data_IF_034378432742
#
_entry.id   IF_034378432742
#
_cell.length_a   1.000
_cell.length_b   1.000
_cell.length_c   1.000
_cell.angle_alpha   90.00
_cell.angle_beta   90.00
_cell.angle_gamma   90.00
#
_symmetry.space_group_name_H-M   'P 1'
#
loop_
_entity.id
_entity.type
_entity.pdbx_description
1 polymer ?
#
# COMPACT_ATOMS: atom_id res chain seq x y z
N UNK A 1 -11.35 -54.32 -11.66
CA UNK A 1 -12.40 -52.95 -12.01
C UNK A 1 -13.42 -53.67 -11.68
N UNK A 2 -14.41 -52.42 -10.54
CA UNK A 2 -15.40 -52.84 -10.04
C UNK A 2 -15.79 -51.36 -10.15
N UNK A 3 -17.09 -51.25 -10.89
CA UNK A 3 -17.87 -50.07 -11.11
C UNK A 3 -18.76 -50.07 -9.76
N UNK A 4 -18.87 -49.28 -9.28
CA UNK A 4 -20.06 -48.87 -8.18
C UNK A 4 -21.10 -47.75 -8.74
N UNK A 5 -22.00 -47.69 -8.87
CA UNK A 5 -23.06 -46.77 -9.79
C UNK A 5 -23.18 -45.65 -8.66
N UNK A 6 -23.60 -44.43 -9.80
CA UNK A 6 -24.57 -43.46 -8.92
C UNK A 6 -25.96 -43.70 -9.10
N UNK A 7 -26.75 -43.48 -7.97
CA UNK A 7 -28.09 -43.63 -8.32
C UNK A 7 -29.01 -42.50 -7.44
N UNK A 8 -29.59 -41.69 -8.04
CA UNK A 8 -30.10 -40.18 -7.27
C UNK A 8 -31.72 -40.94 -6.55
N UNK A 9 -31.68 -39.80 -5.40
CA UNK A 9 -32.62 -39.36 -5.12
C UNK A 9 -32.79 -37.95 -3.98
N UNK A 10 -33.62 -37.32 -5.47
CA UNK A 10 -34.44 -36.09 -5.10
C UNK A 10 -35.17 -36.12 -4.20
N UNK A 11 -35.36 -35.43 -3.01
CA UNK A 11 -36.63 -35.21 -2.20
C UNK A 11 -36.64 -33.56 -1.83
N UNK A 12 -37.74 -33.07 -2.62
CA UNK A 12 -38.54 -31.78 -2.51
C UNK A 12 -39.19 -31.75 -1.42
N UNK A 13 -39.12 -31.10 -0.35
CA UNK A 13 -40.33 -31.08 0.38
C UNK A 13 -41.08 -29.27 0.60
N UNK A 14 -42.53 -29.79 0.44
CA UNK A 14 -43.21 -28.39 0.11
C UNK A 14 -43.33 -27.77 1.50
N UNK A 15 -43.81 -26.44 1.14
CA UNK A 15 -44.13 -25.59 1.98
C UNK A 15 -45.70 -25.44 2.67
N UNK A 16 -45.35 -25.14 3.42
CA UNK A 16 -46.99 -23.99 4.05
C UNK A 16 -47.98 -24.91 4.56
N UNK A 17 -48.62 -24.66 6.45
CA UNK A 17 -49.57 -23.99 6.83
C UNK A 17 -49.44 -23.95 8.28
N UNK A 18 -49.97 -23.27 8.90
CA UNK A 18 -50.37 -22.92 10.53
C UNK A 18 -50.30 -21.69 10.67
N UNK A 19 -50.98 -20.72 10.96
CA UNK A 19 -52.00 -20.27 11.12
C UNK A 19 -51.69 -19.10 12.11
N UNK A 20 -52.13 -17.75 12.29
CA UNK A 20 -52.76 -16.67 12.87
C UNK A 20 -53.78 -17.14 14.29
N UNK A 21 -52.77 -15.90 15.48
CA UNK A 21 -54.13 -16.45 16.59
C UNK A 21 -54.28 -14.45 17.01
N UNK A 22 -54.64 -13.88 16.99
CA UNK A 22 -54.52 -12.08 17.38
C UNK A 22 -55.58 -11.79 18.57
N UNK A 23 -55.14 -11.03 19.71
CA UNK A 23 -56.14 -10.30 20.11
C UNK A 23 -55.97 -10.19 22.08
N UNK A 24 -55.47 -9.12 22.41
CA UNK A 24 -55.82 -8.59 23.55
C UNK A 24 -56.19 -8.89 24.72
N UNK A 25 -56.07 -7.85 25.59
CA UNK A 25 -55.09 -7.24 27.00
C UNK A 25 -55.51 -7.35 28.35
N UNK A 26 -54.93 -7.22 29.22
CA UNK A 26 -55.19 -6.26 30.59
C UNK A 26 -54.15 -6.55 31.99
N UNK A 27 -53.08 -5.96 32.40
CA UNK A 27 -52.47 -5.79 33.53
C UNK A 27 -53.06 -6.37 34.59
N UNK A 28 -51.87 -6.44 35.38
CA UNK A 28 -51.43 -5.84 36.70
C UNK A 28 -50.51 -6.57 37.48
N UNK A 29 -49.30 -6.00 38.11
CA UNK A 29 -48.61 -5.64 39.12
C UNK A 29 -47.55 -7.10 39.57
N UNK A 30 -45.76 -6.56 39.65
CA UNK A 30 -45.42 -6.42 41.15
C UNK A 30 -43.80 -6.10 40.58
N UNK A 31 -42.96 -5.59 41.26
CA UNK A 31 -41.84 -4.74 40.85
C UNK A 31 -40.95 -5.59 41.28
N UNK A 32 -39.64 -5.18 40.36
CA UNK A 32 -38.17 -5.43 40.89
C UNK A 32 -37.67 -4.34 40.36
N UNK A 33 -36.65 -3.90 41.07
CA UNK A 33 -35.93 -2.17 41.22
C UNK A 33 -34.32 -3.55 40.22
N UNK A 34 -33.80 -2.37 39.56
CA UNK A 34 -33.03 -2.54 39.05
C UNK A 34 -32.80 -1.28 38.07
N UNK A 35 -31.35 -0.60 38.69
CA UNK A 35 -30.94 0.64 38.47
C UNK A 35 -31.30 1.59 36.99
N UNK A 36 -32.22 2.68 36.63
CA UNK A 36 -31.60 3.63 35.62
C UNK A 36 -30.60 4.12 36.07
N UNK A 37 -29.72 3.84 35.39
CA UNK A 37 -28.07 4.58 35.08
C UNK A 37 -28.44 5.78 33.99
N UNK A 38 -29.19 7.00 34.06
CA UNK A 38 -29.24 7.58 33.21
C UNK A 38 -27.70 8.65 32.66
N UNK A 39 -27.39 8.33 31.46
CA UNK A 39 -26.05 9.25 31.05
C UNK A 39 -27.01 10.50 31.13
N UNK A 40 -26.86 11.51 32.26
CA UNK A 40 -26.60 12.85 31.98
C UNK A 40 -25.15 13.62 31.56
N UNK A 41 -25.23 13.71 30.33
CA UNK A 41 -24.69 14.44 29.13
C UNK A 41 -24.88 14.41 27.95
N UNK A 42 -26.20 14.99 27.83
CA UNK A 42 -26.77 14.91 26.24
C UNK A 42 -26.73 16.55 25.86
N UNK A 43 -25.85 17.22 25.72
CA UNK A 43 -25.95 18.83 25.16
C UNK A 43 -27.28 18.97 24.48
N UNK A 44 -28.35 19.24 24.85
CA UNK A 44 -29.37 19.53 23.98
C UNK A 44 -29.22 20.71 23.28
N UNK A 45 -28.11 21.17 23.12
CA UNK A 45 -27.42 22.13 21.92
C UNK A 45 -27.44 21.85 20.31
N UNK A 46 -27.12 20.33 20.50
CA UNK A 46 -27.22 20.30 18.87
C UNK A 46 -28.46 20.23 17.92
N UNK A 47 -28.77 21.34 17.29
CA UNK A 47 -29.78 21.58 16.49
C UNK A 47 -29.57 19.98 15.42
N UNK A 48 -31.05 19.59 15.16
CA UNK A 48 -30.98 18.57 14.63
C UNK A 48 -30.20 18.25 13.16
N UNK A 49 -29.40 16.96 13.02
CA UNK A 49 -28.80 17.39 11.79
C UNK A 49 -29.41 17.25 10.46
N UNK A 50 -28.98 18.58 9.91
CA UNK A 50 -29.86 18.58 8.88
C UNK A 50 -29.59 17.63 7.67
N UNK A 51 -30.99 16.55 7.30
CA UNK A 51 -30.78 15.57 6.29
C UNK A 51 -30.22 16.65 5.25
N UNK A 52 -29.24 16.13 4.19
CA UNK A 52 -29.29 16.38 3.14
C UNK A 52 -29.84 16.37 1.86
N UNK A 53 -31.05 15.62 2.04
CA UNK A 53 -32.00 15.59 0.90
C UNK A 53 -33.35 16.19 1.47
N UNK A 54 -33.89 16.60 0.35
CA UNK A 54 -34.90 17.68 0.74
C UNK A 54 -36.06 16.46 0.92
N UNK A 55 -36.72 17.21 2.54
CA UNK A 55 -38.17 16.68 2.78
C UNK A 55 -39.04 16.04 2.29
N UNK A 56 -39.02 16.42 1.10
CA UNK A 56 -40.17 15.81 -0.51
C UNK A 56 -39.29 15.18 -1.23
N UNK A 57 -38.61 14.47 -0.89
CA UNK A 57 -37.35 13.32 -1.80
C UNK A 57 -37.90 12.02 -0.90
N UNK A 58 -38.14 12.04 0.17
CA UNK A 58 -38.45 10.88 1.00
C UNK A 58 -39.79 9.76 -0.07
N UNK A 59 -39.31 8.91 -0.44
CA UNK A 59 -40.50 7.93 -0.89
C UNK A 59 -40.53 6.51 0.08
N UNK A 60 -41.93 6.12 0.71
CA UNK A 60 -41.65 5.24 1.17
C UNK A 60 -41.76 4.23 0.33
N UNK A 61 -40.61 3.79 0.67
CA UNK A 61 -40.56 2.15 0.47
C UNK A 61 -41.86 1.21 0.49
N UNK A 62 -41.98 0.32 -0.89
CA UNK A 62 -42.66 -0.84 -0.98
C UNK A 62 -42.30 -2.02 -0.12
N UNK A 63 -43.29 -2.78 0.00
CA UNK A 63 -42.84 -4.41 0.56
C UNK A 63 -41.88 -4.87 -0.24
N UNK A 64 -40.78 -4.92 0.42
CA UNK A 64 -39.39 -5.37 -0.74
C UNK A 64 -38.82 -5.11 -1.17
N UNK A 65 -38.34 -3.30 -1.19
CA UNK A 65 -37.88 -2.45 -1.35
C UNK A 65 -36.73 -2.34 -0.30
N UNK A 66 -36.72 -2.65 0.59
CA UNK A 66 -35.58 -2.24 1.62
C UNK A 66 -34.43 -3.00 1.54
N UNK A 67 -33.30 -2.49 2.39
CA UNK A 67 -31.91 -3.67 2.24
C UNK A 67 -32.41 -4.72 2.78
N UNK A 68 -32.22 -5.74 2.44
CA UNK A 68 -32.11 -6.98 3.10
C UNK A 68 -30.36 -7.39 3.67
N UNK A 69 -31.00 -7.66 5.13
CA UNK A 69 -29.26 -7.52 5.68
C UNK A 69 -28.80 -9.26 5.84
N UNK A 70 -27.16 -9.24 5.13
CA UNK A 70 -27.12 -10.77 4.69
C UNK A 70 -26.99 -11.29 6.35
N UNK A 71 -27.53 -12.74 6.37
CA UNK A 71 -27.97 -13.44 7.71
C UNK A 71 -26.95 -14.68 7.18
N UNK A 72 -26.75 -16.02 7.93
CA UNK A 72 -26.28 -17.22 7.58
C UNK A 72 -26.89 -18.33 6.95
N UNK A 73 -28.05 -17.62 6.92
CA UNK A 73 -29.40 -18.50 6.42
C UNK A 73 -29.53 -18.08 4.68
N UNK A 74 -29.73 -16.46 4.16
CA UNK A 74 -29.58 -15.82 3.00
C UNK A 74 -28.32 -16.05 2.04
N UNK A 75 -26.76 -15.93 2.84
CA UNK A 75 -25.76 -15.81 2.40
C UNK A 75 -25.73 -16.41 0.96
N UNK A 76 -26.12 -17.67 1.18
CA UNK A 76 -25.55 -18.18 0.06
C UNK A 76 -26.96 -17.60 -1.20
N UNK A 77 -27.74 -17.24 -0.97
CA UNK A 77 -29.12 -16.69 -2.32
C UNK A 77 -28.08 -15.34 -2.52
N UNK A 78 -27.83 -14.46 -1.77
CA UNK A 78 -27.08 -13.14 -1.37
C UNK A 78 -25.67 -13.32 -2.38
N UNK A 79 -25.09 -14.55 -2.20
CA UNK A 79 -23.80 -14.87 -3.12
C UNK A 79 -23.92 -14.69 -4.38
N UNK A 80 -24.85 -16.06 -4.85
CA UNK A 80 -25.38 -16.18 -6.10
C UNK A 80 -26.68 -15.14 -6.94
N UNK A 81 -26.73 -14.07 -5.83
CA UNK A 81 -27.57 -12.87 -6.66
C UNK A 81 -26.35 -11.99 -7.21
N UNK A 82 -25.43 -11.71 -6.50
CA UNK A 82 -24.04 -11.02 -6.64
C UNK A 82 -23.25 -11.56 -7.65
N UNK A 83 -23.23 -12.79 -7.80
CA UNK A 83 -22.61 -13.49 -8.97
C UNK A 83 -22.99 -13.66 -9.96
N UNK A 84 -24.06 -13.80 -10.32
CA UNK A 84 -25.44 -13.20 -11.70
C UNK A 84 -25.36 -12.08 -12.21
N UNK A 85 -25.36 -10.63 -10.96
CA UNK A 85 -24.83 -9.12 -11.45
C UNK A 85 -23.36 -9.32 -11.76
N UNK A 86 -22.74 -9.78 -11.02
CA UNK A 86 -21.04 -9.93 -11.95
C UNK A 86 -21.15 -10.35 -13.13
N UNK A 87 -21.52 -11.30 -13.58
CA UNK A 87 -21.39 -11.73 -14.79
C UNK A 87 -22.14 -11.26 -15.77
N UNK A 88 -23.74 -10.86 -15.44
CA UNK A 88 -24.45 -9.44 -16.16
C UNK A 88 -23.21 -8.41 -16.71
N UNK A 89 -22.71 -7.85 -15.55
CA UNK A 89 -21.91 -6.82 -16.04
C UNK A 89 -20.60 -7.19 -16.80
N UNK A 90 -19.55 -8.43 -16.78
CA UNK A 90 -18.79 -9.25 -17.33
C UNK A 90 -19.05 -9.40 -18.77
N UNK A 91 -20.02 -9.68 -18.88
CA UNK A 91 -21.28 -10.13 -20.16
C UNK A 91 -21.08 -8.78 -21.05
N UNK A 92 -21.81 -7.56 -20.50
CA UNK A 92 -21.99 -6.56 -21.23
C UNK A 92 -20.75 -5.42 -21.46
N UNK A 93 -18.94 -6.51 -20.83
CA UNK A 93 -17.86 -5.85 -21.00
C UNK A 93 -17.18 -6.90 -22.22
N UNK A 94 -17.85 -7.66 -22.17
CA UNK A 94 -17.22 -8.74 -23.76
C UNK A 94 -17.65 -7.67 -24.83
N UNK A 95 -16.31 -7.43 -25.69
CA UNK A 95 -16.30 -6.48 -26.43
C UNK A 95 -17.02 -7.22 -27.82
N UNK A 96 -18.34 -7.64 -27.98
CA UNK A 96 -19.08 -7.86 -29.18
C UNK A 96 -19.16 -7.24 -30.81
N UNK A 97 -17.89 -7.82 -31.25
CA UNK A 97 -18.13 -7.14 -32.70
C UNK A 97 -16.38 -7.10 -33.37
N UNK A 98 -16.31 -7.12 -34.14
CA UNK A 98 -15.16 -6.74 -35.42
C UNK A 98 -13.51 -6.35 -34.52
N UNK A 99 -13.74 -6.40 -33.23
CA UNK A 99 -12.62 -5.89 -32.31
C UNK A 99 -12.20 -6.67 -31.32
N UNK A 100 -12.34 -8.52 -31.56
CA UNK A 100 -12.10 -9.06 -31.07
C UNK A 100 -10.19 -9.13 -31.27
N UNK A 101 -9.24 -8.95 -30.32
CA UNK A 101 -8.02 -9.44 -30.53
C UNK A 101 -7.67 -11.20 -30.58
N UNK A 102 -7.08 -11.43 -32.02
CA UNK A 102 -6.71 -12.73 -32.18
C UNK A 102 -5.11 -12.88 -31.64
N UNK A 103 -5.88 -13.81 -30.36
CA UNK A 103 -4.57 -14.22 -29.50
C UNK A 103 -3.97 -15.36 -30.47
N UNK A 104 -3.07 -15.08 -30.98
CA UNK A 104 -2.50 -16.16 -32.10
C UNK A 104 -1.12 -15.35 -32.87
N UNK A 105 -0.34 -14.81 -32.28
CA UNK A 105 1.36 -14.53 -32.69
C UNK A 105 1.98 -14.62 -31.42
N UNK A 106 3.29 -15.52 -31.45
CA UNK A 106 3.93 -15.44 -30.56
C UNK A 106 4.81 -14.08 -31.20
N UNK A 107 5.24 -13.09 -30.12
CA UNK A 107 5.85 -11.42 -30.86
C UNK A 107 7.30 -12.16 -31.38
N UNK A 108 8.02 -12.05 -32.17
CA UNK A 108 8.83 -12.22 -32.89
C UNK A 108 9.58 -11.24 -32.58
N UNK A 109 10.46 -11.07 -31.57
CA UNK A 109 11.69 -11.00 -30.80
C UNK A 109 12.69 -9.78 -31.45
N UNK A 110 12.21 -8.62 -32.06
CA UNK A 110 12.77 -7.95 -33.14
C UNK A 110 14.29 -7.56 -32.72
N UNK A 111 15.04 -7.97 -33.08
CA UNK A 111 16.58 -7.51 -32.50
C UNK A 111 16.66 -5.91 -32.05
N UNK A 112 16.68 -5.95 -30.81
CA UNK A 112 16.84 -4.63 -30.23
C UNK A 112 18.04 -3.37 -31.22
N UNK A 113 17.43 -2.02 -31.86
CA UNK A 113 18.20 -1.51 -33.08
C UNK A 113 19.25 -1.14 -31.77
N UNK A 114 20.56 -1.24 -31.74
CA UNK A 114 21.49 -0.74 -30.82
C UNK A 114 21.63 1.15 -31.27
N UNK A 115 21.36 1.20 -32.15
CA UNK A 115 21.59 2.84 -32.67
C UNK A 115 20.62 3.24 -31.20
N UNK A 116 19.07 3.38 -31.37
CA UNK A 116 17.85 3.41 -30.66
C UNK A 116 18.25 3.40 -29.25
N UNK A 117 19.22 2.28 -28.79
CA UNK A 117 19.36 2.27 -27.13
C UNK A 117 20.80 3.01 -26.89
N UNK A 118 20.90 2.94 -27.47
CA UNK A 118 22.64 4.23 -27.40
C UNK A 118 22.10 5.40 -27.43
N UNK A 119 21.13 6.39 -28.29
CA UNK A 119 20.21 7.42 -28.23
C UNK A 119 20.17 7.66 -26.79
N UNK A 120 18.79 6.37 -26.39
CA UNK A 120 18.28 6.54 -25.30
C UNK A 120 19.40 6.59 -23.60
N UNK A 121 20.22 6.07 -24.09
CA UNK A 121 21.64 5.72 -22.63
C UNK A 121 22.23 7.07 -23.26
N UNK A 122 22.19 7.64 -23.95
CA UNK A 122 22.90 8.83 -24.43
C UNK A 122 22.20 10.22 -23.95
N UNK A 123 21.06 10.06 -24.04
CA UNK A 123 20.13 10.66 -23.37
C UNK A 123 19.89 10.65 -22.14
N UNK A 124 20.05 9.84 -21.24
CA UNK A 124 20.09 9.63 -19.78
C UNK A 124 21.32 10.58 -19.57
N UNK A 125 22.23 9.46 -19.88
CA UNK A 125 23.65 10.29 -19.48
C UNK A 125 23.96 11.76 -19.82
N UNK A 126 22.83 12.58 -20.83
CA UNK A 126 23.08 13.99 -21.13
C UNK A 126 22.33 14.37 -19.79
N UNK A 127 21.11 13.97 -19.82
CA UNK A 127 20.52 14.79 -18.73
C UNK A 127 20.89 14.35 -16.93
N UNK A 128 21.60 13.72 -16.75
CA UNK A 128 22.41 13.31 -15.98
C UNK A 128 23.42 14.82 -15.60
N UNK A 129 24.08 14.66 -16.83
CA UNK A 129 25.49 15.75 -16.66
C UNK A 129 24.92 17.23 -16.48
N UNK A 130 23.59 17.50 -17.30
CA UNK A 130 22.55 18.68 -17.06
C UNK A 130 22.68 18.86 -15.40
N UNK A 131 21.92 17.68 -14.76
CA UNK A 131 21.56 17.94 -13.25
C UNK A 131 22.72 18.27 -12.00
N UNK A 132 24.03 17.48 -12.76
CA UNK A 132 25.19 17.60 -12.10
C UNK A 132 25.59 19.08 -12.30
N UNK A 133 25.74 19.31 -13.52
CA UNK A 133 26.02 21.05 -13.15
C UNK A 133 25.61 21.88 -12.58
N UNK A 134 24.11 21.61 -12.64
CA UNK A 134 22.64 22.15 -11.88
C UNK A 134 23.63 22.33 -10.11
N UNK A 135 23.80 21.27 -10.04
CA UNK A 135 24.08 20.72 -8.31
C UNK A 135 25.54 21.38 -8.03
N UNK A 136 26.28 21.31 -8.99
CA UNK A 136 27.63 21.86 -8.97
C UNK A 136 27.44 23.41 -8.50
N UNK A 137 26.66 24.20 -9.84
CA UNK A 137 26.50 25.87 -9.32
C UNK A 137 25.77 26.09 -8.50
N UNK A 138 24.64 25.57 -8.02
CA UNK A 138 24.01 25.68 -6.15
C UNK A 138 25.04 25.35 -5.24
N UNK A 139 26.18 24.53 -5.75
CA UNK A 139 26.93 24.35 -4.47
C UNK A 139 27.99 25.12 -3.86
N UNK A 140 28.55 25.51 -5.17
CA UNK A 140 29.63 26.97 -5.76
C UNK A 140 28.90 28.33 -5.17
N UNK A 141 27.68 28.16 -5.41
CA UNK A 141 26.82 29.24 -4.97
C UNK A 141 26.72 29.54 -3.82
N UNK A 142 26.38 28.59 -2.71
CA UNK A 142 25.49 28.52 -1.49
C UNK A 142 27.11 29.25 -0.41
N UNK A 143 28.29 28.99 -1.15
CA UNK A 143 29.86 29.84 0.17
C UNK A 143 29.71 31.24 0.08
N UNK A 144 28.54 31.83 -0.72
CA UNK A 144 28.99 33.23 -0.19
C UNK A 144 27.51 33.95 -0.07
N UNK A 145 26.54 33.20 0.67
CA UNK A 145 24.82 33.72 1.66
C UNK A 145 25.36 33.52 2.91
N UNK A 146 25.60 34.29 3.94
CA UNK A 146 25.22 34.16 5.11
C UNK A 146 24.72 34.79 5.39
N UNK A 147 22.72 34.87 4.89
CA UNK A 147 21.69 35.43 5.65
C UNK A 147 20.47 34.53 6.65
N UNK A 148 20.47 34.74 8.27
CA UNK A 148 19.56 34.14 8.51
C UNK A 148 18.60 34.97 8.03
N UNK A 149 17.21 34.02 7.96
CA UNK A 149 16.30 34.73 7.98
C UNK A 149 15.19 33.07 8.51
N UNK A 150 14.97 33.47 9.67
CA UNK A 150 13.97 32.87 10.16
C UNK A 150 12.91 32.89 9.83
N UNK A 151 12.24 31.74 8.93
CA UNK A 151 10.27 32.37 9.26
C UNK A 151 9.80 31.49 10.27
N UNK A 152 9.49 31.93 11.02
CA UNK A 152 7.89 31.19 12.26
C UNK A 152 7.05 31.42 11.14
N UNK A 153 6.42 30.24 10.29
CA UNK A 153 5.67 29.73 9.81
C UNK A 153 5.78 28.01 10.00
N UNK A 154 4.14 27.98 10.58
CA UNK A 154 3.90 26.38 10.98
C UNK A 154 3.72 25.69 9.51
N UNK A 155 4.53 25.69 8.31
CA UNK A 155 4.53 25.18 7.36
C UNK A 155 4.55 23.31 7.62
N UNK A 156 3.64 22.38 7.39
CA UNK A 156 3.96 21.10 7.55
C UNK A 156 4.83 21.13 6.20
N UNK A 157 6.59 20.54 6.88
CA UNK A 157 7.49 20.85 6.35
C UNK A 157 7.24 19.42 5.26
N UNK A 158 7.59 19.54 4.33
CA UNK A 158 7.51 18.37 3.15
C UNK A 158 8.45 17.21 3.06
N UNK A 159 8.34 16.01 3.35
CA UNK A 159 8.71 15.21 3.65
C UNK A 159 10.22 14.63 2.97
N UNK A 160 11.34 14.76 3.62
CA UNK A 160 12.41 15.00 3.05
C UNK A 160 12.90 13.49 2.07
N UNK A 161 12.40 13.67 0.99
CA UNK A 161 12.15 12.50 0.23
C UNK A 161 13.88 12.17 -0.61
N UNK A 162 14.77 11.49 -0.87
CA UNK A 162 15.92 11.28 -1.76
C UNK A 162 16.40 9.72 -1.81
N UNK A 163 16.09 9.28 -3.23
CA UNK A 163 16.76 7.75 -3.45
C UNK A 163 17.60 8.30 -4.20
N UNK A 164 18.62 7.11 -3.91
CA UNK A 164 19.96 6.62 -5.05
C UNK A 164 20.44 5.53 -5.20
N UNK A 165 21.56 5.04 -5.77
CA UNK A 165 21.59 3.81 -6.00
C UNK A 165 22.56 3.12 -5.08
N UNK A 166 22.75 1.92 -5.04
CA UNK A 166 23.38 1.23 -4.06
C UNK A 166 25.21 2.09 -3.78
N UNK A 167 25.61 2.47 -4.95
CA UNK A 167 27.20 3.06 -4.86
C UNK A 167 26.69 4.80 -4.30
N UNK A 168 25.51 5.23 -4.50
CA UNK A 168 25.33 6.87 -4.35
C UNK A 168 25.26 7.24 -2.29
N UNK A 169 25.33 8.22 -2.18
CA UNK A 169 25.07 9.15 -0.99
C UNK A 169 23.57 9.68 -1.03
N UNK A 170 23.24 9.65 -0.01
CA UNK A 170 21.78 10.78 0.48
C UNK A 170 22.20 11.75 1.69
N UNK A 171 22.04 12.84 1.93
CA UNK A 171 22.64 14.00 2.82
C UNK A 171 21.40 13.81 3.77
N UNK A 172 21.25 14.38 4.82
CA UNK A 172 20.45 14.56 6.32
C UNK A 172 21.04 15.14 7.21
N UNK A 173 20.33 16.56 7.48
CA UNK A 173 21.07 17.58 8.31
C UNK A 173 22.71 17.40 8.52
N UNK A 174 23.46 17.80 7.06
CA UNK A 174 25.22 17.88 6.61
C UNK A 174 25.56 16.53 6.57
N UNK A 175 25.14 15.18 7.34
CA UNK A 175 26.08 14.45 7.65
C UNK A 175 25.27 13.31 6.13
N UNK A 176 26.55 13.05 5.23
CA UNK A 176 26.42 12.04 4.36
C UNK A 176 26.23 10.98 4.77
N UNK A 177 24.87 9.92 4.40
CA UNK A 177 24.72 8.69 4.31
C UNK A 177 25.54 7.86 2.89
N UNK A 178 26.27 6.76 3.14
CA UNK A 178 26.33 6.16 2.25
C UNK A 178 26.35 4.57 2.45
N UNK A 179 26.25 3.56 1.83
CA UNK A 179 26.55 2.02 1.52
C UNK A 179 28.21 1.93 1.27
N UNK A 180 28.64 1.46 2.03
CA UNK A 180 30.20 0.96 1.52
C UNK A 180 30.31 -0.49 1.96
N UNK A 181 31.09 -1.22 1.50
CA UNK A 181 31.63 -2.30 1.20
C UNK A 181 32.67 -2.65 2.41
N UNK A 182 32.24 -3.24 3.46
CA UNK A 182 33.23 -3.95 4.48
C UNK A 182 34.16 -5.31 4.07
N UNK A 183 35.35 -5.16 4.15
CA UNK A 183 36.42 -5.58 3.41
C UNK A 183 36.17 -7.55 3.37
N UNK A 184 35.03 -7.84 4.13
CA UNK A 184 34.51 -9.37 3.79
C UNK A 184 33.28 -10.09 3.49
N UNK A 185 33.30 -8.91 2.19
CA UNK A 185 31.85 -9.04 1.42
C UNK A 185 30.77 -8.92 1.95
N UNK A 186 30.71 -8.00 3.01
CA UNK A 186 29.26 -7.34 3.33
C UNK A 186 29.70 -6.26 3.01
N UNK A 187 28.54 -5.46 3.48
CA UNK A 187 27.81 -4.19 3.32
C UNK A 187 27.86 -2.99 4.67
N UNK A 188 27.45 -1.87 4.73
CA UNK A 188 27.57 -1.55 6.19
C UNK A 188 26.94 0.00 5.79
N UNK A 189 26.41 1.39 5.90
CA UNK A 189 25.81 2.38 6.07
C UNK A 189 26.86 3.28 6.96
N UNK A 190 27.04 3.70 6.54
CA UNK A 190 28.31 4.88 6.85
C UNK A 190 27.88 6.69 6.64
N UNK A 191 28.12 6.79 7.61
CA UNK A 191 27.82 8.59 8.14
C UNK A 191 29.20 9.02 7.91
N UNK A 192 29.37 10.27 7.50
CA UNK A 192 30.53 10.98 6.96
C UNK A 192 29.65 12.64 7.43
N UNK A 193 30.68 12.99 8.65
CA UNK A 193 30.00 14.26 9.14
C UNK A 193 30.72 15.12 8.19
N UNK A 194 30.61 16.66 8.41
CA UNK A 194 31.14 17.85 7.24
C UNK A 194 32.78 17.83 7.26
N UNK A 195 33.48 17.05 7.96
CA UNK A 195 34.55 16.94 8.94
C UNK A 195 35.29 16.04 8.09
N UNK A 196 34.51 14.79 7.59
CA UNK A 196 34.89 13.85 7.11
C UNK A 196 35.30 13.06 7.53
N UNK A 197 34.78 12.70 9.48
CA UNK A 197 34.58 11.57 9.98
C UNK A 197 33.64 10.81 10.08
N UNK A 198 34.29 9.42 9.66
CA UNK A 198 33.35 8.66 9.30
C UNK A 198 32.59 7.27 10.65
N UNK A 199 31.46 7.27 10.58
CA UNK A 199 31.12 6.36 11.79
C UNK A 199 29.88 5.23 10.37
N UNK A 200 30.31 4.06 10.86
CA UNK A 200 29.10 3.01 10.60
C UNK A 200 28.24 3.01 11.76
N UNK A 201 26.82 3.20 11.10
CA UNK A 201 25.70 3.36 11.25
C UNK A 201 25.05 2.17 11.98
N UNK A 202 24.92 1.04 11.24
CA UNK A 202 24.61 -0.63 10.83
C UNK A 202 25.21 -1.32 10.05
N UNK A 203 25.61 -2.20 9.55
CA UNK A 203 25.62 -3.75 8.54
C UNK A 203 24.51 -3.92 8.04
N UNK A 204 24.96 -4.05 6.75
CA UNK A 204 23.51 -4.31 5.64
C UNK A 204 23.52 -5.84 5.17
N UNK A 205 23.38 -6.70 5.60
CA UNK A 205 23.21 -8.06 5.84
C UNK A 205 23.36 -9.15 4.34
N UNK A 206 22.80 -8.46 3.47
CA UNK A 206 22.78 -8.64 2.17
C UNK A 206 23.29 -7.63 1.11
N UNK A 207 23.17 -8.07 -0.04
CA UNK A 207 23.63 -7.17 -1.10
C UNK A 207 22.68 -5.58 -1.47
N UNK A 208 22.93 -4.84 -0.85
CA UNK A 208 22.03 -3.62 -1.31
C UNK A 208 22.22 -2.86 -2.73
N UNK A 209 20.19 -2.90 -2.89
CA UNK A 209 19.80 -2.47 -4.38
C UNK A 209 19.87 -0.80 -4.78
N UNK A 210 19.33 -0.20 -3.70
CA UNK A 210 19.25 1.53 -3.82
C UNK A 210 19.53 1.73 -2.00
N UNK A 211 19.71 3.02 -1.99
CA UNK A 211 19.67 3.55 -0.63
C UNK A 211 18.67 5.01 -0.60
N UNK A 212 17.90 5.32 0.04
CA UNK A 212 16.35 5.74 0.66
C UNK A 212 16.68 6.43 1.40
N UNK A 213 16.21 7.98 1.20
CA UNK A 213 15.94 8.64 2.47
C UNK A 213 14.53 8.66 2.44
N UNK A 214 14.24 8.51 3.85
CA UNK A 214 13.06 8.92 3.60
C UNK A 214 12.71 9.75 5.83
N UNK A 215 11.88 11.30 5.29
CA UNK A 215 12.39 11.68 6.58
C UNK A 215 13.97 11.87 7.20
N UNK A 216 13.74 10.98 8.60
CA UNK A 216 14.62 10.44 9.21
C UNK A 216 15.18 9.47 8.91
N UNK A 217 14.67 8.57 7.97
CA UNK A 217 14.83 7.07 8.20
C UNK A 217 16.02 6.27 6.99
N UNK A 218 16.81 5.73 7.13
CA UNK A 218 17.60 5.55 6.11
C UNK A 218 16.55 3.87 5.47
N UNK A 219 16.30 3.87 4.67
CA UNK A 219 15.86 2.60 3.90
C UNK A 219 16.43 2.21 3.07
N UNK A 220 16.82 0.25 3.14
CA UNK A 220 17.85 -0.26 2.28
C UNK A 220 17.01 -1.73 2.09
N UNK A 221 16.67 -1.25 0.86
CA UNK A 221 16.18 -2.74 -0.10
C UNK A 221 17.38 -3.57 -0.54
N UNK A 222 17.37 -4.79 0.04
CA UNK A 222 18.68 -5.87 0.11
C UNK A 222 18.45 -7.27 -0.23
N UNK A 223 19.50 -8.02 -1.16
CA UNK A 223 19.01 -9.26 -1.33
C UNK A 223 19.81 -9.94 -0.78
N UNK A 224 19.00 -10.89 0.03
CA UNK A 224 19.79 -11.97 0.91
C UNK A 224 20.60 -13.34 0.14
N UNK A 225 21.51 -13.81 0.65
CA UNK A 225 22.40 -15.26 0.02
C UNK A 225 21.62 -16.11 0.37
N UNK A 226 20.41 -16.29 0.86
CA UNK A 226 19.75 -17.73 0.91
C UNK A 226 18.68 -17.38 -0.34
N UNK A 227 18.64 -16.79 -0.88
CA UNK A 227 17.82 -16.52 -2.09
C UNK A 227 16.34 -15.78 -1.55
N UNK A 228 16.34 -15.15 -0.90
CA UNK A 228 15.48 -13.93 -0.20
C UNK A 228 15.43 -12.34 -0.32
N UNK A 229 14.57 -11.65 -0.21
CA UNK A 229 15.00 -9.98 -0.02
C UNK A 229 13.95 -9.56 1.04
N UNK A 230 14.85 -8.70 1.63
CA UNK A 230 13.59 -7.82 2.85
C UNK A 230 13.83 -6.53 2.36
N UNK A 231 13.61 -5.42 3.28
CA UNK A 231 14.20 -3.93 3.66
C UNK A 231 14.04 -3.77 5.10
N UNK A 232 14.91 -3.08 4.98
CA UNK A 232 15.60 -2.63 6.28
C UNK A 232 15.53 -1.14 6.04
N UNK A 233 15.31 -0.65 7.72
CA UNK A 233 15.09 0.68 8.20
C UNK A 233 15.81 0.95 9.27
N UNK A 234 16.45 2.04 9.47
CA UNK A 234 17.05 2.81 10.41
C UNK A 234 17.12 3.95 10.46
N UNK A 235 16.39 4.47 11.46
CA UNK A 235 16.05 6.29 12.44
C UNK A 235 17.22 6.80 12.64
N UNK A 236 17.53 8.14 11.97
CA UNK A 236 18.98 8.71 12.36
C UNK A 236 19.06 9.20 13.36
N UNK A 237 19.75 9.51 14.31
CA UNK A 237 20.30 9.72 15.45
C UNK A 237 18.93 9.55 16.77
N UNK A 238 18.28 7.89 16.51
CA UNK A 238 18.21 7.61 17.75
C UNK A 238 18.80 6.73 18.10
N UNK A 239 18.83 6.22 19.26
CA UNK A 239 19.81 4.85 19.81
C UNK A 239 19.30 3.35 19.52
N UNK A 240 18.81 3.82 17.92
CA UNK A 240 17.78 2.06 17.23
C UNK A 240 18.74 1.43 16.62
N UNK A 241 18.44 0.17 16.67
CA UNK A 241 19.20 -1.05 16.02
C UNK A 241 18.30 -0.89 14.71
N UNK A 242 19.12 -1.14 13.55
CA UNK A 242 18.03 -1.56 12.16
C UNK A 242 16.91 -2.12 12.31
N UNK A 243 15.78 -1.89 11.74
CA UNK A 243 14.24 -2.87 12.02
C UNK A 243 14.41 -3.60 10.56
N UNK A 244 13.53 -4.56 10.56
CA UNK A 244 13.07 -5.08 9.30
C UNK A 244 11.80 -4.71 8.88
N UNK A 245 11.46 -3.78 8.23
CA UNK A 245 10.31 -3.09 7.60
C UNK A 245 8.83 -4.48 7.64
N UNK A 246 7.77 -3.82 8.56
CA UNK A 246 6.81 -4.70 8.66
C UNK A 246 5.87 -4.15 8.17
N UNK A 247 4.25 -4.69 7.79
CA UNK A 247 3.20 -4.78 7.31
C UNK A 247 2.41 -4.47 8.42
N UNK A 248 1.15 -3.81 8.40
CA UNK A 248 -0.08 -3.55 9.15
C UNK A 248 -0.27 -4.19 10.37
N UNK A 249 0.68 -5.13 9.77
CA UNK A 249 -0.10 -6.58 10.95
C UNK A 249 1.01 -7.28 11.72
N UNK A 250 2.21 -6.41 11.76
CA UNK A 250 3.84 -6.80 11.78
C UNK A 250 4.33 -8.09 11.69
N UNK A 251 4.30 -8.39 10.56
CA UNK A 251 5.37 -9.10 9.56
C UNK A 251 6.07 -8.90 9.17
N UNK A 252 7.18 -8.78 8.52
CA UNK A 252 8.49 -8.34 7.90
C UNK A 252 8.04 -8.36 6.39
N UNK A 253 8.37 -7.75 6.20
CA UNK A 253 7.94 -7.33 4.75
C UNK A 253 9.38 -7.76 3.87
N UNK A 254 8.88 -9.36 3.47
CA UNK A 254 10.15 -10.45 2.67
C UNK A 254 9.66 -10.66 1.64
N UNK A 255 10.40 -11.22 0.31
CA UNK A 255 10.07 -11.86 -0.64
C UNK A 255 10.99 -12.99 -0.91
N UNK A 256 10.77 -14.33 -1.36
CA UNK A 256 11.89 -14.60 -2.77
C UNK A 256 12.40 -14.80 -3.99
N UNK A 257 13.52 -14.80 -4.32
CA UNK A 257 14.36 -14.24 -5.21
C UNK A 257 14.96 -13.29 -5.12
N UNK A 258 14.96 -12.66 -5.92
CA UNK A 258 16.28 -11.03 -5.86
C UNK A 258 15.41 -10.10 -6.34
N UNK A 259 15.56 -9.06 -5.84
CA UNK A 259 15.08 -7.49 -5.86
C UNK A 259 16.18 -7.28 -7.48
N UNK A 260 15.22 -6.62 -8.27
CA UNK A 260 15.88 -6.26 -9.50
C UNK A 260 15.58 -4.71 -9.24
N UNK A 261 14.41 -4.06 -8.39
CA UNK A 261 15.20 -2.52 -8.61
C UNK A 261 13.91 -2.06 -7.18
N UNK A 262 14.10 -0.98 -6.66
CA UNK A 262 13.00 -0.64 -5.57
C UNK A 262 12.86 0.75 -6.37
N UNK A 263 11.75 1.75 -5.74
CA UNK A 263 11.60 3.01 -6.07
C UNK A 263 10.62 3.19 -5.26
N UNK A 264 11.24 4.34 -4.82
CA UNK A 264 9.98 5.16 -3.48
C UNK A 264 9.01 6.23 -4.50
N UNK A 265 7.98 5.95 -4.23
CA UNK A 265 6.69 7.01 -4.83
C UNK A 265 6.32 7.60 -3.46
N UNK A 266 6.05 8.79 -3.33
CA UNK A 266 5.61 9.18 -2.12
C UNK A 266 6.18 8.69 -0.94
N UNK A 267 5.45 8.10 -0.32
CA UNK A 267 5.74 7.27 1.10
C UNK A 267 5.09 5.79 1.22
N UNK A 268 5.51 4.93 -0.22
CA UNK A 268 5.73 3.63 -0.98
C UNK A 268 7.07 3.31 -1.30
N UNK A 269 7.80 2.64 -1.01
CA UNK A 269 8.79 1.88 -1.58
C UNK A 269 8.45 0.94 -2.56
N UNK A 270 8.49 0.78 -3.90
CA UNK A 270 8.01 -0.17 -5.01
C UNK A 270 9.06 -1.24 -5.26
N UNK A 271 8.98 -2.61 -4.54
CA UNK A 271 10.02 -3.75 -5.21
C UNK A 271 9.84 -4.44 -5.82
N UNK A 272 10.73 -4.49 -6.87
CA UNK A 272 10.08 -4.95 -8.33
C UNK A 272 11.34 -6.37 -7.72
N UNK A 273 11.00 -7.21 -8.20
CA UNK A 273 11.55 -8.59 -8.01
C UNK A 273 12.11 -8.81 -9.24
N UNK A 274 13.42 -9.71 -9.53
CA UNK A 274 13.33 -10.16 -11.35
C UNK A 274 12.95 -10.85 -12.33
N UNK A 275 11.38 -11.56 -11.48
CA UNK A 275 10.55 -11.95 -12.22
C UNK A 275 9.36 -11.38 -12.74
N UNK A 276 9.68 -9.85 -12.10
CA UNK A 276 8.47 -8.82 -12.49
C UNK A 276 7.48 -8.43 -11.36
N UNK A 277 7.38 -9.01 -10.42
CA UNK A 277 6.71 -8.79 -8.93
C UNK A 277 7.19 -7.71 -8.55
N UNK A 278 5.99 -6.80 -8.46
CA UNK A 278 5.97 -5.41 -7.53
C UNK A 278 5.49 -5.63 -5.94
N UNK A 279 6.49 -5.66 -4.92
CA UNK A 279 5.91 -5.38 -3.97
C UNK A 279 5.64 -3.88 -2.86
N UNK A 280 4.69 -3.50 -2.50
CA UNK A 280 4.78 -2.20 -1.88
C UNK A 280 4.97 -2.23 -0.42
N UNK A 281 5.99 -1.32 -0.08
CA UNK A 281 6.68 -1.06 1.36
C UNK A 281 5.89 0.43 1.39
N UNK A 282 5.04 0.13 2.42
CA UNK A 282 4.46 1.57 2.67
C UNK A 282 5.29 2.12 3.93
N UNK A 283 5.88 2.93 4.47
CA UNK A 283 7.00 3.94 5.04
C UNK A 283 5.93 4.69 6.55
N UNK A 284 4.24 4.67 5.96
CA UNK A 284 3.75 5.32 7.28
C UNK A 284 2.30 4.11 7.41
#
# INVERSE_FOLDING_TARGET
MSYASNDERYRRSAHAAGRHAAGGPRVSGVSRVGAHAIPEDVDDSTAPRRCAAPVDSLQTLSAGQGARVTTRENAAEAADIARDRAEQRSRNRRLSGRNRPEYGSKPERKPANLKSVLLVIAGVVGLFVILAIVAVVTFLGAQDNTQSVEPAATTAEEPQQVQTTADGSVTYQGVSYAIEATGDGTYAVVATDPQGNKTQEFTVSGTPVTLILYNSVIVVPENKSDGTWDVVAYTIGGDSEPVSVVDSSGNAITGTGTIASATLDGSVVHVTDSAGAATDVALE
#
